data_IF_217548853430
#
_entry.id   IF_217548853430
#
_cell.length_a   1.000
_cell.length_b   1.000
_cell.length_c   1.000
_cell.angle_alpha   90.00
_cell.angle_beta   90.00
_cell.angle_gamma   90.00
#
_symmetry.space_group_name_H-M   'P 1'
#
loop_
_entity.id
_entity.type
_entity.pdbx_description
1 polymer ?
#
# COMPACT_ATOMS: atom_id res chain seq x y z
N UNK A 1 -25.04 13.73 -10.17
CA UNK A 1 -25.44 12.41 -8.75
C UNK A 1 -26.39 11.30 -9.62
N UNK A 2 -25.12 9.89 -9.34
CA UNK A 2 -25.83 8.73 -9.91
C UNK A 2 -27.01 8.31 -8.52
N UNK A 3 -27.34 7.30 -9.57
CA UNK A 3 -28.33 6.49 -7.92
C UNK A 3 -28.02 6.11 -6.50
N UNK A 4 -26.94 5.89 -6.72
CA UNK A 4 -26.26 5.12 -5.72
C UNK A 4 -25.76 6.86 -4.80
N UNK A 5 -26.03 7.76 -5.07
CA UNK A 5 -25.60 9.10 -4.55
C UNK A 5 -23.69 9.68 -4.83
N UNK A 6 -23.70 8.97 -5.47
CA UNK A 6 -22.03 9.20 -6.39
C UNK A 6 -22.17 10.88 -6.79
N UNK A 7 -21.23 11.75 -6.66
CA UNK A 7 -21.19 13.24 -7.58
C UNK A 7 -19.67 12.76 -8.33
N UNK A 8 -19.60 13.30 -9.24
CA UNK A 8 -18.76 13.77 -9.95
C UNK A 8 -18.18 14.84 -10.28
N UNK A 9 -17.07 15.29 -10.57
CA UNK A 9 -16.84 16.94 -10.55
C UNK A 9 -16.52 16.87 -12.31
N UNK A 10 -16.45 16.09 -13.17
CA UNK A 10 -15.83 15.98 -14.27
C UNK A 10 -16.62 14.88 -15.39
N UNK A 11 -17.02 14.73 -16.15
CA UNK A 11 -17.08 13.38 -17.37
C UNK A 11 -15.93 13.50 -17.91
N UNK A 12 -15.05 12.51 -18.31
CA UNK A 12 -13.75 12.63 -19.15
C UNK A 12 -14.81 11.67 -20.37
N UNK A 13 -14.66 12.10 -21.63
CA UNK A 13 -14.65 11.35 -22.65
C UNK A 13 -13.28 10.99 -23.28
N UNK A 14 -12.39 10.03 -23.10
CA UNK A 14 -11.02 10.21 -23.99
C UNK A 14 -11.21 10.30 -25.91
N UNK A 15 -10.10 9.96 -26.55
CA UNK A 15 -10.32 9.90 -27.39
C UNK A 15 -10.85 8.87 -28.07
N UNK A 16 -12.61 8.75 -28.16
CA UNK A 16 -13.35 7.75 -28.54
C UNK A 16 -13.68 8.05 -29.97
N UNK A 17 -13.39 7.11 -30.70
CA UNK A 17 -13.97 7.60 -32.04
C UNK A 17 -15.43 7.20 -32.71
N UNK A 18 -15.93 6.05 -31.78
CA UNK A 18 -17.49 5.20 -32.22
C UNK A 18 -18.25 6.52 -30.49
N UNK A 19 -19.11 6.63 -30.88
CA UNK A 19 -20.62 7.10 -29.55
C UNK A 19 -21.60 6.51 -29.99
N UNK A 20 -22.74 6.37 -29.21
CA UNK A 20 -24.17 6.03 -29.68
C UNK A 20 -24.59 7.75 -29.21
N UNK A 21 -25.59 7.90 -30.13
CA UNK A 21 -26.26 9.43 -30.78
C UNK A 21 -27.37 9.86 -29.37
N UNK A 22 -27.56 8.85 -28.74
CA UNK A 22 -28.66 9.03 -27.22
C UNK A 22 -27.45 9.59 -26.04
N UNK A 23 -26.24 8.98 -25.52
CA UNK A 23 -24.76 9.27 -24.99
C UNK A 23 -24.63 10.87 -25.41
N UNK A 24 -24.03 11.16 -26.86
CA UNK A 24 -23.64 12.32 -26.78
C UNK A 24 -24.72 13.34 -26.99
N UNK A 25 -26.16 12.98 -26.70
CA UNK A 25 -27.43 14.33 -26.52
C UNK A 25 -27.51 14.58 -25.25
N UNK A 26 -26.72 13.21 -24.34
CA UNK A 26 -27.54 13.45 -22.83
C UNK A 26 -26.20 14.09 -22.34
N UNK A 27 -24.55 13.81 -22.97
CA UNK A 27 -23.51 14.48 -22.18
C UNK A 27 -23.68 16.61 -22.62
N UNK A 28 -24.33 16.52 -24.17
CA UNK A 28 -24.51 17.57 -24.31
C UNK A 28 -25.69 18.47 -23.24
N UNK A 29 -26.48 17.46 -22.98
CA UNK A 29 -27.48 18.36 -21.92
C UNK A 29 -27.34 18.26 -20.59
N UNK A 30 -26.31 17.57 -20.09
CA UNK A 30 -25.51 17.23 -19.13
C UNK A 30 -24.79 18.68 -18.46
N UNK A 31 -23.99 19.17 -19.66
CA UNK A 31 -23.26 20.27 -19.59
C UNK A 31 -24.10 21.44 -19.56
N UNK A 32 -25.05 21.69 -19.87
CA UNK A 32 -26.34 22.89 -20.53
C UNK A 32 -27.16 22.44 -18.65
N UNK A 33 -26.87 21.56 -17.86
CA UNK A 33 -27.40 21.65 -17.08
C UNK A 33 -26.17 21.93 -15.47
N UNK A 34 -25.34 21.89 -15.75
CA UNK A 34 -24.30 22.74 -15.22
C UNK A 34 -22.97 21.59 -14.55
N UNK A 35 -23.03 20.39 -15.50
CA UNK A 35 -21.98 19.14 -15.66
C UNK A 35 -20.16 20.24 -16.49
N UNK A 36 -19.29 19.67 -15.95
CA UNK A 36 -18.40 19.76 -16.65
C UNK A 36 -17.83 18.18 -17.30
N UNK A 37 -18.16 18.40 -19.02
CA UNK A 37 -17.80 17.40 -19.90
C UNK A 37 -15.97 17.70 -20.60
N UNK A 38 -15.18 16.85 -20.47
CA UNK A 38 -13.97 16.91 -21.25
C UNK A 38 -13.87 16.08 -22.44
N UNK A 39 -13.42 16.62 -23.19
CA UNK A 39 -13.13 15.72 -24.69
C UNK A 39 -11.52 15.91 -25.07
N UNK A 40 -11.42 14.79 -24.99
CA UNK A 40 -10.15 14.56 -25.64
C UNK A 40 -9.67 14.36 -26.82
N UNK A 41 -8.59 14.61 -27.69
CA UNK A 41 -8.19 14.85 -28.89
C UNK A 41 -9.02 14.70 -29.68
N UNK A 42 -10.56 14.67 -29.79
CA UNK A 42 -11.48 14.96 -30.56
C UNK A 42 -12.71 14.56 -30.29
N UNK A 43 -13.62 15.13 -31.12
CA UNK A 43 -15.32 14.74 -30.79
C UNK A 43 -15.05 13.31 -31.23
N UNK A 44 -16.24 12.15 -30.86
CA UNK A 44 -16.13 11.29 -31.67
C UNK A 44 -16.89 11.61 -32.93
N UNK A 45 -16.89 9.95 -33.53
CA UNK A 45 -16.51 10.87 -35.42
C UNK A 45 -18.09 10.05 -35.80
N UNK A 46 -18.60 8.93 -34.80
CA UNK A 46 -19.56 8.39 -35.98
C UNK A 46 -20.36 7.45 -34.92
N UNK A 47 -21.15 6.58 -34.69
CA UNK A 47 -22.37 5.54 -34.23
C UNK A 47 -21.99 4.04 -33.93
N UNK A 48 -21.76 3.15 -33.08
CA UNK A 48 -21.24 2.10 -33.31
C UNK A 48 -22.71 1.34 -33.91
N UNK A 49 -22.38 0.08 -34.63
CA UNK A 49 -23.14 -0.56 -34.88
C UNK A 49 -24.34 -0.22 -36.75
N UNK A 50 -24.89 -1.11 -37.16
CA UNK A 50 -25.49 -1.06 -38.32
C UNK A 50 -27.01 -1.38 -38.58
N UNK A 51 -27.26 -1.35 -36.84
CA UNK A 51 -29.20 -1.06 -36.72
C UNK A 51 -29.42 0.34 -36.81
N UNK A 52 -30.82 0.69 -38.07
CA UNK A 52 -31.22 1.80 -37.91
C UNK A 52 -30.14 3.18 -38.12
N UNK A 53 -28.85 2.87 -38.96
CA UNK A 53 -27.73 3.58 -39.04
C UNK A 53 -27.83 4.63 -39.51
N UNK A 54 -28.37 4.77 -40.36
CA UNK A 54 -28.66 6.76 -41.09
C UNK A 54 -29.37 7.67 -39.85
N UNK A 55 -30.95 6.58 -39.63
CA UNK A 55 -31.20 7.47 -38.64
C UNK A 55 -30.49 7.81 -37.46
N UNK A 56 -29.47 7.11 -36.56
CA UNK A 56 -28.59 7.21 -35.82
C UNK A 56 -27.78 8.54 -36.09
N UNK A 57 -27.03 8.27 -37.44
CA UNK A 57 -25.99 9.07 -37.70
C UNK A 57 -26.44 11.03 -37.58
N UNK A 58 -27.97 10.75 -38.87
CA UNK A 58 -28.76 11.96 -38.55
C UNK A 58 -28.64 12.72 -37.24
N UNK A 59 -29.23 11.57 -36.14
CA UNK A 59 -29.37 12.44 -34.86
C UNK A 59 -28.31 12.54 -34.13
N UNK A 60 -26.94 11.82 -34.27
CA UNK A 60 -25.80 12.07 -33.65
C UNK A 60 -25.18 13.53 -34.38
N UNK A 61 -25.34 13.56 -36.08
CA UNK A 61 -24.85 15.40 -35.99
C UNK A 61 -25.37 16.03 -36.08
N UNK A 62 -27.11 16.31 -35.75
CA UNK A 62 -27.57 17.22 -34.87
C UNK A 62 -26.92 17.30 -33.82
N UNK A 63 -26.97 16.65 -33.09
CA UNK A 63 -26.16 17.05 -31.59
C UNK A 63 -24.62 17.51 -31.67
N UNK A 64 -23.95 17.38 -32.46
CA UNK A 64 -22.90 17.44 -32.93
C UNK A 64 -22.39 18.76 -33.36
N UNK A 65 -23.34 19.22 -34.29
CA UNK A 65 -23.40 20.89 -34.42
C UNK A 65 -23.88 21.60 -33.09
N UNK A 66 -24.32 21.19 -32.40
CA UNK A 66 -24.76 22.37 -31.05
C UNK A 66 -23.55 22.12 -30.12
N UNK A 67 -22.15 21.32 -30.15
CA UNK A 67 -21.00 21.42 -29.66
C UNK A 67 -20.71 22.61 -30.40
N UNK A 68 -19.08 23.41 -29.05
CA UNK A 68 -18.42 24.08 -29.54
C UNK A 68 -17.45 23.90 -30.81
N UNK A 69 -17.25 24.53 -32.14
CA UNK A 69 -16.36 24.23 -32.71
C UNK A 69 -15.35 25.10 -32.47
N UNK A 70 -14.30 23.91 -32.31
CA UNK A 70 -13.14 24.84 -31.53
C UNK A 70 -12.10 23.47 -32.22
N UNK A 71 -10.36 23.96 -31.99
CA UNK A 71 -9.66 23.21 -32.48
C UNK A 71 -9.17 22.53 -30.82
N UNK A 72 -8.50 21.33 -31.51
CA UNK A 72 -8.71 20.60 -30.24
C UNK A 72 -6.94 20.60 -29.72
N UNK A 73 -5.99 21.15 -30.70
CA UNK A 73 -4.93 21.59 -30.31
C UNK A 73 -4.34 22.17 -29.44
N UNK A 74 -5.48 23.32 -29.23
CA UNK A 74 -4.94 23.61 -27.44
C UNK A 74 -6.35 23.49 -26.65
N UNK A 75 -5.96 23.90 -25.38
CA UNK A 75 -6.68 23.21 -24.19
C UNK A 75 -8.26 24.41 -24.43
N UNK A 76 -9.28 24.38 -24.73
CA UNK A 76 -10.37 25.08 -24.91
C UNK A 76 -11.30 24.73 -23.84
N UNK A 77 -11.88 26.03 -22.87
CA UNK A 77 -12.92 25.73 -22.00
C UNK A 77 -14.15 26.87 -22.28
N UNK A 78 -15.15 26.20 -22.98
CA UNK A 78 -16.09 26.93 -23.62
C UNK A 78 -17.31 26.93 -22.45
N UNK A 79 -18.13 27.64 -22.11
CA UNK A 79 -19.27 27.77 -21.39
C UNK A 79 -20.40 27.13 -22.08
N UNK A 80 -21.32 26.18 -21.61
CA UNK A 80 -22.35 25.30 -22.42
C UNK A 80 -23.65 25.49 -21.21
N UNK A 81 -24.39 26.23 -21.23
CA UNK A 81 -25.61 26.90 -20.39
C UNK A 81 -24.93 26.92 -19.10
N UNK A 82 -25.57 26.67 -18.08
CA UNK A 82 -24.81 26.24 -16.73
C UNK A 82 -23.23 25.83 -16.36
N UNK A 83 -23.06 25.03 -17.06
CA UNK A 83 -21.82 24.14 -17.21
C UNK A 83 -20.71 24.56 -18.03
N UNK A 84 -19.85 23.42 -18.50
CA UNK A 84 -19.24 23.74 -19.30
C UNK A 84 -18.32 22.30 -19.82
N UNK A 85 -18.03 22.89 -21.41
CA UNK A 85 -17.22 21.70 -21.79
C UNK A 85 -15.47 22.09 -22.43
N UNK A 86 -15.20 21.44 -22.15
CA UNK A 86 -13.33 21.68 -22.09
C UNK A 86 -12.70 20.42 -23.30
N UNK A 87 -12.25 20.81 -24.21
CA UNK A 87 -11.21 20.35 -24.70
C UNK A 87 -9.78 20.57 -24.98
N UNK A 88 -9.21 19.14 -25.87
CA UNK A 88 -7.38 19.28 -25.72
C UNK A 88 -6.93 18.18 -26.10
N UNK A 89 -5.86 17.81 -26.29
CA UNK A 89 -5.16 17.26 -27.05
C UNK A 89 -3.79 16.70 -25.43
N UNK A 90 -3.30 17.78 -24.95
CA UNK A 90 -2.40 17.79 -23.42
C UNK A 90 -3.87 17.66 -22.57
N UNK A 91 -3.22 16.18 -22.33
CA UNK A 91 -4.56 15.93 -20.96
C UNK A 91 -3.84 16.27 -19.54
N UNK A 92 -2.86 16.74 -19.34
CA UNK A 92 -2.56 17.43 -18.29
C UNK A 92 -2.91 18.66 -18.27
N UNK A 93 -2.65 19.49 -19.33
CA UNK A 93 -3.25 21.05 -19.28
C UNK A 93 -5.22 20.82 -19.45
N UNK A 94 -5.51 19.98 -20.12
CA UNK A 94 -6.88 19.51 -20.57
C UNK A 94 -7.30 19.55 -18.99
N UNK A 95 -6.83 18.35 -18.35
CA UNK A 95 -7.64 17.73 -17.11
C UNK A 95 -7.61 19.01 -15.85
N UNK A 96 -6.34 19.79 -15.51
CA UNK A 96 -6.25 21.24 -14.71
C UNK A 96 -7.14 21.87 -15.04
N UNK A 97 -7.29 22.25 -16.54
CA UNK A 97 -8.67 23.29 -16.45
C UNK A 97 -9.96 23.05 -16.37
N UNK A 98 -10.52 21.60 -15.30
CA UNK A 98 -11.53 21.50 -14.62
C UNK A 98 -11.64 22.41 -13.35
N UNK A 99 -10.43 22.59 -12.85
CA UNK A 99 -10.02 23.43 -11.28
C UNK A 99 -10.76 22.46 -10.32
N UNK A 100 -10.36 21.36 -10.11
CA UNK A 100 -10.36 20.44 -9.29
C UNK A 100 -9.13 20.39 -8.43
N UNK A 101 -9.52 20.50 -6.84
CA UNK A 101 -8.37 20.37 -6.60
C UNK A 101 -7.58 19.15 -6.41
N UNK A 102 -6.30 18.99 -6.81
CA UNK A 102 -5.22 17.46 -7.00
C UNK A 102 -4.93 16.92 -5.52
N UNK A 103 -5.14 15.51 -5.43
CA UNK A 103 -5.03 15.20 -4.30
C UNK A 103 -3.44 14.81 -3.82
N UNK A 104 -2.43 15.30 -3.51
CA UNK A 104 -1.23 15.77 -3.18
C UNK A 104 -0.76 14.17 -2.69
N UNK A 105 -1.15 13.72 -2.05
CA UNK A 105 -1.06 12.10 -1.59
C UNK A 105 -0.57 11.28 -2.59
N UNK A 106 -1.21 11.43 -4.02
CA UNK A 106 -0.63 10.33 -5.10
C UNK A 106 0.17 11.05 -5.84
N UNK A 107 -0.11 12.53 -6.46
CA UNK A 107 0.72 13.51 -7.34
C UNK A 107 2.16 13.85 -7.04
N UNK A 108 2.52 14.23 -5.86
CA UNK A 108 3.50 14.44 -5.09
C UNK A 108 4.34 13.84 -4.17
N UNK A 109 3.17 12.93 -3.26
CA UNK A 109 3.90 11.76 -2.59
C UNK A 109 4.02 10.40 -2.97
N UNK A 110 3.47 10.11 -3.80
CA UNK A 110 3.45 8.93 -4.66
C UNK A 110 2.69 7.74 -3.61
N UNK A 111 1.59 8.16 -2.52
CA UNK A 111 0.78 7.37 -2.06
C UNK A 111 -0.01 7.01 -2.70
N UNK A 112 -0.54 5.91 -2.50
CA UNK A 112 -2.40 5.67 -2.95
C UNK A 112 -3.55 5.45 -1.65
N UNK A 113 -4.58 6.06 -2.01
CA UNK A 113 -5.37 6.60 -1.43
C UNK A 113 -7.11 6.10 -1.74
N UNK A 114 -7.56 5.63 -1.43
CA UNK A 114 -9.30 5.40 -1.01
C UNK A 114 -10.18 6.38 -0.05
N UNK A 115 -10.72 7.70 -0.90
CA UNK A 115 -11.00 8.49 0.41
C UNK A 115 -13.14 7.83 0.45
N UNK A 116 -13.46 7.74 1.68
CA UNK A 116 -14.82 7.34 1.91
C UNK A 116 -15.40 8.37 2.32
N UNK A 117 -16.62 8.69 2.67
CA UNK A 117 -17.60 9.81 3.15
C UNK A 117 -17.92 9.10 4.55
N UNK A 118 -18.01 9.79 5.69
CA UNK A 118 -18.95 9.28 6.18
C UNK A 118 -19.53 10.55 7.74
N UNK A 119 -20.13 10.12 8.45
CA UNK A 119 -21.28 11.36 8.85
C UNK A 119 -20.78 12.72 9.83
N UNK A 120 -19.50 12.11 10.25
CA UNK A 120 -18.36 12.95 10.54
C UNK A 120 -17.58 13.82 9.93
N UNK A 121 -17.05 13.16 8.85
CA UNK A 121 -16.32 13.86 7.75
C UNK A 121 -16.02 12.44 7.03
N UNK A 122 -14.59 12.12 6.81
CA UNK A 122 -14.22 11.01 5.42
C UNK A 122 -13.29 9.78 6.52
N UNK A 123 -13.48 8.85 5.81
CA UNK A 123 -11.91 8.07 5.93
C UNK A 123 -11.08 7.67 4.45
N UNK A 124 -9.69 7.90 4.97
CA UNK A 124 -8.57 7.64 4.16
C UNK A 124 -8.28 6.15 4.26
N UNK A 125 -8.44 5.29 3.72
CA UNK A 125 -6.93 4.09 3.18
C UNK A 125 -5.68 4.61 2.76
N UNK A 126 -4.88 4.77 3.49
CA UNK A 126 -3.71 5.45 2.47
C UNK A 126 -2.79 4.19 2.53
N UNK A 127 -2.11 3.91 1.99
CA UNK A 127 -0.49 2.85 1.52
C UNK A 127 0.58 3.39 1.12
N UNK A 128 1.66 2.98 1.23
CA UNK A 128 2.62 3.90 1.00
C UNK A 128 3.53 2.69 0.62
N UNK A 129 3.56 2.49 -1.26
CA UNK A 129 3.86 1.53 -1.93
C UNK A 129 5.60 1.46 -2.64
N UNK A 130 6.09 2.64 -2.13
CA UNK A 130 7.17 3.23 -2.85
C UNK A 130 8.34 3.43 -1.86
N UNK A 131 10.09 3.48 -2.31
CA UNK A 131 10.56 3.16 -1.50
C UNK A 131 11.03 4.42 -0.69
N UNK A 132 10.34 5.48 -0.78
CA UNK A 132 11.14 6.89 -0.53
C UNK A 132 10.42 6.99 0.78
N UNK A 133 8.99 6.69 1.23
CA UNK A 133 8.41 6.35 2.12
C UNK A 133 7.90 7.95 1.88
N UNK A 134 6.83 8.04 3.24
CA UNK A 134 6.54 10.21 3.78
C UNK A 134 7.00 10.29 5.03
N UNK A 135 7.70 11.38 5.05
CA UNK A 135 7.51 11.90 6.76
C UNK A 135 7.37 12.95 6.88
N UNK A 136 5.99 13.48 6.60
CA UNK A 136 6.21 14.93 6.47
C UNK A 136 4.05 15.71 6.31
N UNK A 137 4.22 16.86 6.20
CA UNK A 137 3.07 17.51 5.90
C UNK A 137 2.57 16.85 4.71
N UNK A 138 1.08 16.49 4.36
CA UNK A 138 0.61 16.21 3.16
C UNK A 138 -0.62 17.05 3.08
N UNK A 139 -1.11 17.72 2.18
CA UNK A 139 -2.62 18.62 1.94
C UNK A 139 -3.62 17.19 1.58
N UNK A 140 -4.59 17.23 2.69
CA UNK A 140 -5.77 16.66 2.19
C UNK A 140 -6.93 17.46 1.35
N UNK A 141 -7.31 16.63 0.16
CA UNK A 141 -8.45 17.26 -0.88
C UNK A 141 -10.03 17.68 0.17
N UNK A 142 -10.20 17.46 1.44
CA UNK A 142 -10.72 18.15 2.24
C UNK A 142 -10.35 18.85 3.18
N UNK A 143 -11.63 19.99 3.62
CA UNK A 143 -11.38 20.20 5.08
C UNK A 143 -11.44 19.16 6.42
N UNK A 144 -10.63 19.37 7.54
CA UNK A 144 -10.97 18.57 8.84
C UNK A 144 -10.66 19.62 10.03
N UNK A 145 -11.44 19.35 11.19
CA UNK A 145 -11.29 20.45 12.55
C UNK A 145 -10.02 19.41 13.29
N UNK A 146 -10.33 18.22 12.82
CA UNK A 146 -9.31 17.05 13.59
C UNK A 146 -9.71 15.81 12.91
N UNK A 147 -8.33 15.23 13.09
CA UNK A 147 -8.03 13.66 12.75
C UNK A 147 -7.70 13.08 13.65
N UNK A 148 -7.76 11.84 12.75
CA UNK A 148 -7.49 10.41 13.93
C UNK A 148 -6.54 9.28 12.68
N UNK A 149 -5.93 8.84 13.42
CA UNK A 149 -4.54 7.67 12.16
C UNK A 149 -4.97 6.11 13.40
N UNK A 150 -5.00 5.42 12.45
CA UNK A 150 -5.36 3.89 12.76
C UNK A 150 -4.04 3.01 12.27
N UNK A 151 -3.38 2.59 12.70
CA UNK A 151 -2.84 1.58 12.35
C UNK A 151 -3.42 0.20 12.27
N UNK A 152 -3.51 -0.51 10.87
CA UNK A 152 -4.61 -1.59 10.78
C UNK A 152 -3.76 -3.15 10.89
N UNK A 153 -2.22 -2.49 11.36
CA UNK A 153 -1.72 -4.26 11.61
C UNK A 153 -1.63 -4.21 13.05
N UNK A 154 -1.33 -3.07 13.81
CA UNK A 154 -0.94 -3.25 15.55
C UNK A 154 -2.49 -2.83 15.99
N UNK A 155 -3.34 -2.18 15.46
CA UNK A 155 -4.59 -1.69 16.40
C UNK A 155 -4.42 -0.42 17.22
N UNK A 156 -3.08 0.07 16.77
CA UNK A 156 -2.95 1.55 17.59
C UNK A 156 -3.82 2.49 16.94
N UNK A 157 -4.34 3.41 17.90
CA UNK A 157 -4.91 4.77 17.22
C UNK A 157 -4.21 6.29 18.21
N UNK A 158 -4.46 7.09 17.39
CA UNK A 158 -3.99 8.02 17.82
C UNK A 158 -4.89 9.52 17.23
N UNK A 159 -4.57 10.46 17.97
CA UNK A 159 -4.71 12.00 17.19
C UNK A 159 -3.86 12.77 16.16
N UNK A 160 -3.96 12.71 14.69
CA UNK A 160 -3.34 12.98 13.87
C UNK A 160 -3.02 14.56 14.40
N UNK A 161 -1.39 14.98 13.96
CA UNK A 161 -1.29 16.40 13.83
C UNK A 161 -1.88 17.06 12.26
N UNK A 162 -2.73 18.15 12.59
CA UNK A 162 -2.88 19.01 11.79
C UNK A 162 -2.20 20.58 11.75
N UNK A 163 -2.26 21.06 10.64
CA UNK A 163 -2.20 22.46 10.22
C UNK A 163 -2.79 22.98 8.96
N UNK A 164 -3.21 24.14 9.13
CA UNK A 164 -3.93 24.96 8.10
C UNK A 164 -2.89 26.04 7.34
N UNK A 165 -2.57 25.67 6.09
CA UNK A 165 -1.72 26.43 5.09
C UNK A 165 -3.31 26.87 3.96
N UNK A 166 -2.68 28.32 3.43
CA UNK A 166 -3.38 28.84 2.57
C UNK A 166 -4.76 28.36 2.79
N UNK A 167 -5.59 28.29 3.29
CA UNK A 167 -6.87 27.48 3.11
C UNK A 167 -6.94 26.30 3.47
N UNK A 168 -5.68 25.48 3.34
CA UNK A 168 -6.25 23.69 3.04
C UNK A 168 -6.06 23.11 4.31
N UNK A 169 -6.34 22.01 4.53
CA UNK A 169 -5.36 21.10 6.06
C UNK A 169 -4.56 20.38 5.33
N UNK A 170 -3.57 20.64 5.88
CA UNK A 170 -2.40 19.21 5.94
C UNK A 170 -2.90 18.17 7.14
N UNK A 171 -2.21 17.39 6.79
CA UNK A 171 -1.71 15.87 8.09
C UNK A 171 -0.43 15.71 7.91
N UNK A 172 -0.08 15.59 9.24
CA UNK A 172 1.31 14.98 9.14
C UNK A 172 1.41 13.29 8.99
N UNK A 173 1.94 12.87 8.30
CA UNK A 173 1.88 11.62 7.88
C UNK A 173 3.45 11.16 7.77
N UNK A 174 3.50 9.96 8.37
CA UNK A 174 5.20 9.25 8.72
C UNK A 174 4.76 7.41 8.39
N UNK A 175 5.19 7.11 7.18
CA UNK A 175 4.94 6.07 6.69
C UNK A 175 6.44 5.61 6.02
N UNK A 176 6.98 4.61 6.50
CA UNK A 176 7.82 3.52 5.35
C UNK A 176 7.49 2.85 4.62
N UNK A 177 7.90 2.54 3.89
CA UNK A 177 7.37 1.33 2.45
C UNK A 177 6.83 0.45 2.53
N UNK A 178 5.78 0.25 2.37
CA UNK A 178 5.30 -0.79 2.49
C UNK A 178 3.99 -0.60 4.14
N UNK A 179 4.24 -0.06 4.57
CA UNK A 179 3.29 0.76 5.38
C UNK A 179 1.87 1.09 4.84
N UNK A 180 0.57 1.07 5.38
CA UNK A 180 -0.38 1.54 5.22
C UNK A 180 -1.11 2.17 6.74
N UNK A 181 -2.01 2.78 6.50
CA UNK A 181 -2.84 3.87 7.52
C UNK A 181 -4.07 4.23 7.57
N UNK A 182 -5.36 4.04 8.25
CA UNK A 182 -6.32 4.46 7.98
C UNK A 182 -6.70 5.90 8.53
N UNK A 183 -6.77 6.89 8.22
CA UNK A 183 -6.74 8.46 8.60
C UNK A 183 -8.31 8.94 8.05
N UNK A 184 -8.89 8.83 9.63
CA UNK A 184 -10.65 9.30 10.01
C UNK A 184 -10.75 11.08 10.04
N UNK A 185 -10.97 11.75 9.47
CA UNK A 185 -11.14 13.33 9.65
C UNK A 185 -12.88 13.85 10.14
N UNK A 186 -12.51 14.67 11.29
CA UNK A 186 -13.86 15.39 11.70
C UNK A 186 -14.09 16.49 11.21
N UNK A 187 -15.26 16.74 11.53
CA UNK A 187 -15.93 18.14 11.82
C UNK A 187 -15.49 19.05 13.18
N UNK A 188 -15.48 18.62 13.75
CA UNK A 188 -15.48 18.72 15.03
C UNK A 188 -14.38 18.74 15.68
N UNK A 189 -13.75 19.15 16.71
CA UNK A 189 -12.27 18.92 17.98
C UNK A 189 -12.61 17.40 18.44
N UNK A 190 -11.42 16.69 18.08
CA UNK A 190 -11.72 15.26 19.24
C UNK A 190 -11.36 15.85 21.14
N UNK A 191 -11.88 15.24 21.78
CA UNK A 191 -12.62 14.97 23.29
C UNK A 191 -11.25 13.68 23.69
N UNK A 192 -10.53 14.25 24.70
CA UNK A 192 -9.82 13.32 25.41
C UNK A 192 -8.93 12.11 24.68
N UNK A 193 -8.58 12.86 23.70
CA UNK A 193 -7.75 12.05 22.14
C UNK A 193 -6.34 12.11 22.49
N UNK A 194 -5.69 10.40 22.83
CA UNK A 194 -4.52 10.47 23.01
C UNK A 194 -3.74 10.80 21.67
N UNK A 195 -2.72 11.75 21.46
CA UNK A 195 -2.36 11.90 20.40
C UNK A 195 -1.21 10.58 20.15
N UNK A 196 -1.21 10.96 18.36
CA UNK A 196 -0.38 9.96 17.74
C UNK A 196 0.97 10.19 18.30
N UNK A 197 1.38 8.79 18.14
CA UNK A 197 3.41 8.69 18.50
C UNK A 197 3.81 8.94 16.99
N UNK A 198 4.30 9.61 16.94
CA UNK A 198 5.29 10.05 15.50
C UNK A 198 6.58 10.08 15.92
N UNK A 199 7.54 9.24 15.66
CA UNK A 199 8.48 8.50 15.84
C UNK A 199 9.89 9.20 15.71
N UNK A 200 11.28 9.26 16.51
CA UNK A 200 11.98 9.96 15.81
C UNK A 200 12.96 9.10 16.36
N UNK A 201 14.25 8.43 15.64
CA UNK A 201 14.74 7.46 15.60
C UNK A 201 15.82 8.33 16.28
N UNK A 202 16.62 8.03 17.32
CA UNK A 202 17.70 8.43 18.15
C UNK A 202 19.08 8.14 17.27
N UNK A 203 20.00 9.11 17.32
CA UNK A 203 21.36 8.58 16.12
C UNK A 203 22.03 7.43 16.33
N UNK A 204 22.21 6.75 17.49
CA UNK A 204 22.19 5.48 17.91
C UNK A 204 21.54 4.09 18.10
N UNK A 205 22.03 3.17 17.27
CA UNK A 205 21.01 1.88 17.19
C UNK A 205 22.00 1.30 17.68
N UNK A 206 21.32 -0.24 18.31
CA UNK A 206 21.90 -1.56 19.18
C UNK A 206 21.98 -2.64 17.53
N UNK A 207 23.16 -2.80 17.03
CA UNK A 207 23.62 -3.94 16.17
C UNK A 207 23.40 -5.32 16.81
N UNK A 208 22.16 -5.91 16.65
CA UNK A 208 22.86 -7.25 17.34
C UNK A 208 22.79 -8.75 15.96
N UNK A 209 24.12 -8.63 15.87
CA UNK A 209 24.61 -8.62 13.94
C UNK A 209 24.91 -10.15 14.63
N UNK A 210 25.77 -10.41 16.24
CA UNK A 210 26.42 -11.68 16.69
C UNK A 210 25.71 -12.57 17.57
N UNK A 211 26.32 -13.72 17.78
CA UNK A 211 26.07 -14.34 19.27
C UNK A 211 24.80 -14.96 18.97
N UNK A 212 23.75 -15.51 18.06
CA UNK A 212 22.77 -15.90 17.89
C UNK A 212 22.78 -17.55 17.58
N UNK A 213 21.72 -18.05 18.59
CA UNK A 213 21.41 -19.49 18.58
C UNK A 213 20.12 -20.05 17.69
N UNK A 214 20.44 -20.74 16.90
CA UNK A 214 19.17 -21.12 15.66
C UNK A 214 19.07 -22.77 16.24
N UNK A 215 17.79 -23.13 16.31
CA UNK A 215 17.24 -24.29 16.15
C UNK A 215 16.10 -24.05 15.42
N UNK A 216 15.49 -25.46 15.08
CA UNK A 216 14.41 -25.74 14.48
C UNK A 216 13.39 -26.39 15.11
N UNK A 217 12.09 -25.33 15.65
CA UNK A 217 11.00 -26.23 16.18
C UNK A 217 10.46 -26.90 15.45
N UNK A 218 10.18 -26.82 14.01
CA UNK A 218 9.63 -27.07 12.93
C UNK A 218 10.53 -27.11 12.21
N UNK A 219 10.46 -28.52 11.02
CA UNK A 219 11.35 -28.61 9.84
C UNK A 219 11.50 -30.21 9.04
N UNK A 220 10.84 -29.48 7.82
CA UNK A 220 10.45 -30.86 6.92
C UNK A 220 11.36 -30.51 5.64
N UNK A 221 12.64 -31.17 5.34
CA UNK A 221 13.18 -32.33 6.30
C UNK A 221 13.84 -32.13 8.03
N UNK A 222 13.43 -33.19 8.80
CA UNK A 222 13.91 -32.92 9.83
C UNK A 222 15.46 -32.26 10.20
N UNK A 223 16.01 -30.62 10.60
CA UNK A 223 17.15 -30.72 11.11
C UNK A 223 17.07 -30.69 13.12
N UNK A 224 17.93 -31.38 13.44
CA UNK A 224 18.10 -31.08 14.78
C UNK A 224 19.22 -30.64 14.74
N UNK A 225 19.61 -30.42 16.53
CA UNK A 225 20.46 -30.06 17.03
C UNK A 225 20.14 -28.41 17.43
N UNK A 226 21.66 -27.82 17.82
CA UNK A 226 21.57 -25.99 18.21
C UNK A 226 22.75 -25.73 17.07
N UNK A 227 22.58 -24.35 16.61
CA UNK A 227 23.69 -23.83 15.67
C UNK A 227 23.93 -22.48 16.33
N UNK A 228 25.35 -22.46 16.73
CA UNK A 228 25.99 -20.81 16.59
C UNK A 228 25.96 -20.26 15.13
N UNK A 229 25.29 -19.37 15.32
CA UNK A 229 25.01 -18.06 14.58
C UNK A 229 25.85 -16.71 14.31
N UNK A 230 26.93 -16.77 14.46
CA UNK A 230 27.72 -15.36 14.50
C UNK A 230 27.23 -14.55 13.55
N UNK A 231 26.76 -14.48 12.27
CA UNK A 231 26.37 -13.70 11.66
C UNK A 231 25.07 -14.02 10.96
N UNK A 232 24.06 -13.30 10.77
CA UNK A 232 22.45 -13.87 10.10
C UNK A 232 22.94 -13.99 8.82
N UNK A 233 22.41 -14.84 8.24
CA UNK A 233 22.18 -15.65 7.02
C UNK A 233 21.18 -16.87 7.00
N UNK A 234 20.79 -16.99 4.96
CA UNK A 234 19.72 -17.91 5.25
C UNK A 234 20.28 -19.27 5.31
N UNK A 235 18.69 -19.76 5.95
CA UNK A 235 19.49 -21.32 5.92
C UNK A 235 19.79 -22.30 5.03
N UNK A 236 19.24 -21.53 3.73
CA UNK A 236 20.14 -22.45 2.79
C UNK A 236 21.82 -22.09 2.58
N UNK A 237 22.37 -21.56 3.64
CA UNK A 237 23.93 -21.11 3.90
C UNK A 237 24.29 -22.10 4.64
N UNK A 238 23.57 -22.81 5.38
CA UNK A 238 23.88 -23.50 7.16
C UNK A 238 24.53 -24.87 6.45
N UNK A 239 25.37 -25.34 7.06
CA UNK A 239 26.08 -26.50 6.61
C UNK A 239 25.58 -27.72 7.18
N UNK A 240 24.28 -27.87 6.55
CA UNK A 240 23.49 -29.20 7.03
C UNK A 240 22.87 -29.58 5.64
N UNK A 241 22.92 -30.79 5.16
CA UNK A 241 22.11 -31.98 4.19
C UNK A 241 21.15 -31.59 3.58
N UNK A 242 19.92 -30.67 4.73
CA UNK A 242 18.74 -30.84 4.50
C UNK A 242 18.00 -29.03 4.40
N UNK A 243 19.32 -28.51 4.80
CA UNK A 243 18.84 -26.91 4.65
C UNK A 243 18.64 -26.03 3.54
N UNK A 244 18.96 -26.74 2.72
CA UNK A 244 18.53 -26.02 0.91
C UNK A 244 17.20 -26.38 0.52
N UNK A 245 16.83 -27.43 1.04
CA UNK A 245 15.18 -28.50 0.70
C UNK A 245 14.55 -28.13 1.73
N UNK A 246 14.88 -26.86 2.62
CA UNK A 246 13.80 -27.18 3.92
C UNK A 246 12.37 -26.23 3.87
N UNK A 247 11.19 -26.75 5.30
CA UNK A 247 10.62 -25.90 5.15
C UNK A 247 10.11 -26.01 6.34
N UNK A 248 10.14 -24.84 7.57
CA UNK A 248 9.93 -25.11 8.32
C UNK A 248 9.92 -23.49 9.61
N UNK A 249 10.33 -23.57 10.57
CA UNK A 249 10.68 -22.62 12.00
C UNK A 249 11.70 -22.64 12.51
N UNK A 250 12.15 -21.72 12.25
CA UNK A 250 13.79 -22.12 12.93
C UNK A 250 13.61 -20.77 14.07
N UNK A 251 13.75 -20.81 15.41
CA UNK A 251 13.75 -20.45 16.58
C UNK A 251 15.21 -19.54 16.96
N UNK A 252 15.32 -18.19 16.28
CA UNK A 252 16.91 -17.53 17.04
C UNK A 252 16.72 -16.99 18.25
N UNK A 253 17.49 -17.11 19.07
CA UNK A 253 17.66 -16.63 20.51
C UNK A 253 19.08 -15.48 20.62
N UNK A 254 18.59 -14.49 21.19
CA UNK A 254 20.26 -13.80 21.59
C UNK A 254 19.62 -13.21 22.93
N UNK A 255 20.66 -13.15 24.06
CA UNK A 255 21.24 -12.13 25.05
C UNK A 255 21.62 -10.70 24.93
N UNK A 256 21.21 -10.06 25.30
CA UNK A 256 21.62 -8.96 24.98
C UNK A 256 21.67 -8.12 26.53
N UNK A 257 22.61 -7.22 26.97
CA UNK A 257 22.57 -6.49 27.84
C UNK A 257 21.58 -4.92 27.38
N UNK A 258 20.90 -4.26 27.88
CA UNK A 258 20.42 -3.16 27.44
C UNK A 258 21.36 -2.11 27.99
N UNK A 259 21.67 -0.97 26.78
CA UNK A 259 22.14 -0.06 27.54
C UNK A 259 21.30 1.19 28.68
N UNK A 260 21.98 1.39 29.40
CA UNK A 260 21.29 2.60 29.76
C UNK A 260 21.08 4.15 29.21
N UNK A 261 20.13 4.13 28.59
CA UNK A 261 20.17 5.09 27.30
C UNK A 261 18.44 5.41 27.41
N UNK A 262 18.52 6.80 27.40
CA UNK A 262 16.45 7.40 27.64
C UNK A 262 16.31 7.53 26.67
N UNK A 263 15.22 6.83 26.14
CA UNK A 263 14.15 6.45 25.00
C UNK A 263 12.99 6.60 25.61
N UNK A 264 11.64 6.80 24.68
CA UNK A 264 10.31 6.57 24.96
C UNK A 264 9.90 5.27 24.75
N UNK A 265 10.58 5.05 23.81
CA UNK A 265 10.43 3.42 23.13
C UNK A 265 11.38 3.05 22.48
N UNK A 266 11.49 1.56 22.34
CA UNK A 266 12.32 0.78 21.14
C UNK A 266 11.54 0.13 19.85
N UNK A 267 12.39 0.21 18.75
CA UNK A 267 11.78 -0.18 17.95
C UNK A 267 13.12 -1.60 17.68
N UNK A 268 12.41 -2.74 17.30
CA UNK A 268 12.62 -4.33 17.16
C UNK A 268 13.01 -4.08 15.01
N UNK A 269 14.03 -3.96 14.65
CA UNK A 269 13.62 -3.87 13.33
C UNK A 269 14.75 -5.27 12.38
N UNK A 270 14.08 -6.09 12.05
CA UNK A 270 14.54 -7.31 12.07
C UNK A 270 14.99 -7.46 10.64
N UNK A 271 15.15 -5.87 9.37
CA UNK A 271 15.41 -6.23 8.28
C UNK A 271 14.79 -7.09 7.53
N UNK A 272 15.87 -8.09 7.08
CA UNK A 272 15.34 -9.09 5.86
C UNK A 272 14.94 -10.58 6.50
N UNK A 273 13.22 -10.98 6.61
CA UNK A 273 12.51 -11.93 7.41
C UNK A 273 12.21 -12.73 5.89
N UNK A 274 12.17 -13.85 6.02
CA UNK A 274 11.93 -14.69 5.25
C UNK A 274 11.13 -15.86 5.27
N UNK A 275 9.86 -15.51 6.13
CA UNK A 275 8.76 -14.89 5.67
C UNK A 275 8.17 -14.21 6.35
N UNK A 276 8.34 -14.68 7.45
CA UNK A 276 7.23 -14.02 8.90
C UNK A 276 7.91 -14.51 9.86
N UNK A 277 8.06 -13.30 11.36
CA UNK A 277 8.67 -13.40 12.31
C UNK A 277 8.07 -13.16 13.64
N UNK A 278 7.85 -14.60 14.44
CA UNK A 278 6.97 -14.28 15.36
C UNK A 278 8.01 -13.78 16.54
N UNK A 279 8.13 -12.55 18.02
CA UNK A 279 8.79 -12.01 18.56
C UNK A 279 8.54 -12.29 19.73
N UNK A 280 9.30 -12.60 20.55
CA UNK A 280 9.33 -12.52 22.11
C UNK A 280 10.76 -12.09 22.84
N UNK A 281 10.11 -11.09 23.75
CA UNK A 281 11.16 -10.28 24.76
C UNK A 281 10.85 -10.91 26.12
N UNK A 282 12.01 -11.22 26.59
CA UNK A 282 11.70 -11.99 28.36
C UNK A 282 10.56 -13.27 27.93
N UNK A 283 10.32 -13.86 27.10
CA UNK A 283 9.42 -14.53 27.54
C UNK A 283 8.13 -14.03 27.05
N UNK A 284 7.67 -12.75 26.83
CA UNK A 284 6.64 -12.39 26.71
C UNK A 284 6.17 -12.32 24.81
N UNK A 285 5.04 -12.08 24.45
CA UNK A 285 4.69 -12.14 22.92
C UNK A 285 4.87 -10.68 22.80
N UNK A 286 5.77 -9.98 21.63
CA UNK A 286 6.24 -8.92 21.61
C UNK A 286 5.38 -8.65 20.18
N UNK A 287 4.63 -9.72 19.28
CA UNK A 287 3.63 -9.68 18.24
C UNK A 287 4.71 -10.47 17.18
N UNK A 288 3.73 -10.24 15.57
CA UNK A 288 4.48 -10.89 14.71
C UNK A 288 4.47 -9.67 13.26
N UNK A 289 6.26 -9.83 12.83
CA UNK A 289 6.64 -9.09 11.40
C UNK A 289 6.15 -10.10 9.99
N UNK A 290 4.60 -9.75 9.60
CA UNK A 290 4.54 -10.73 8.80
C UNK A 290 4.78 -9.99 7.16
N UNK A 291 5.11 -8.46 7.16
CA UNK A 291 4.41 -7.70 6.11
C UNK A 291 5.93 -6.92 6.25
N UNK A 292 6.74 -6.02 5.31
CA UNK A 292 7.63 -5.19 5.25
C UNK A 292 6.59 -4.02 6.08
N UNK A 293 7.55 -2.50 6.70
CA UNK A 293 8.62 -3.37 6.98
C UNK A 293 8.51 -4.21 8.27
N UNK A 294 9.60 -5.26 8.61
CA UNK A 294 9.50 -6.34 9.76
C UNK A 294 9.99 -5.92 11.08
N UNK A 295 9.37 -4.45 11.55
CA UNK A 295 9.55 -3.63 12.78
C UNK A 295 8.45 -3.84 13.65
N UNK A 296 8.66 -4.20 14.61
CA UNK A 296 7.89 -4.16 16.37
C UNK A 296 8.22 -3.35 17.33
N UNK A 297 7.00 -2.64 17.99
CA UNK A 297 7.57 -1.94 19.28
C UNK A 297 7.82 -2.34 20.15
N UNK A 298 8.95 -2.69 20.72
CA UNK A 298 9.20 -3.42 22.13
C UNK A 298 9.28 -2.90 23.66
N UNK A 299 9.34 -1.79 23.10
CA UNK A 299 10.18 -1.17 24.43
C UNK A 299 9.75 -1.24 25.87
N UNK A 300 8.05 -1.48 25.99
CA UNK A 300 7.27 -2.06 27.10
C UNK A 300 7.82 -3.41 27.37
N UNK A 301 8.55 -4.22 26.77
CA UNK A 301 8.79 -6.06 26.93
C UNK A 301 9.86 -5.99 27.31
N UNK A 302 11.13 -4.72 27.31
CA UNK A 302 12.62 -4.69 27.77
C UNK A 302 12.40 -4.25 29.20
N UNK A 303 13.44 -4.28 29.95
CA UNK A 303 13.72 -4.15 30.70
C UNK A 303 15.67 -3.70 31.14
N UNK A 304 15.88 -2.85 32.04
CA UNK A 304 17.28 -2.52 32.64
C UNK A 304 18.06 -4.06 32.80
N UNK A 305 19.74 -3.75 32.07
CA UNK A 305 20.45 -4.98 31.69
C UNK A 305 20.26 -5.87 30.76
N UNK A 306 20.55 -7.39 31.54
CA UNK A 306 19.87 -8.52 30.81
C UNK A 306 18.47 -8.71 30.25
N UNK A 307 17.91 -8.81 28.75
CA UNK A 307 17.32 -8.80 27.65
C UNK A 307 17.80 -10.24 26.66
N UNK A 308 16.40 -10.81 27.11
CA UNK A 308 16.56 -12.53 26.07
C UNK A 308 15.36 -12.42 24.28
N UNK A 309 15.91 -11.71 23.75
CA UNK A 309 14.98 -11.92 22.48
C UNK A 309 15.19 -13.41 21.57
N UNK A 310 13.53 -13.59 21.38
CA UNK A 310 13.63 -15.13 20.48
C UNK A 310 13.03 -14.38 19.06
N UNK A 311 13.34 -15.37 18.42
CA UNK A 311 12.85 -14.99 17.06
C UNK A 311 12.13 -16.27 15.71
N UNK A 312 11.16 -16.22 15.49
CA UNK A 312 10.55 -17.61 15.45
C UNK A 312 10.38 -17.39 13.84
N UNK A 313 11.00 -17.42 13.21
CA UNK A 313 11.18 -17.66 11.56
C UNK A 313 10.71 -18.58 11.05
N UNK A 314 9.57 -18.27 10.19
CA UNK A 314 8.54 -19.21 9.32
C UNK A 314 8.99 -19.00 7.77
N UNK A 315 9.34 -19.99 7.25
CA UNK A 315 9.59 -19.87 6.08
C UNK A 315 8.64 -20.20 5.11
N UNK A 316 9.06 -20.43 3.30
CA UNK A 316 7.90 -21.08 2.60
C UNK A 316 7.76 -22.45 2.30
N UNK A 317 6.75 -22.74 1.91
CA UNK A 317 7.11 -24.81 1.57
C UNK A 317 7.76 -24.44 0.17
N UNK A 318 7.95 -23.08 -0.21
CA UNK A 318 9.12 -23.43 -1.38
C UNK A 318 9.87 -24.28 -2.29
N UNK A 319 11.07 -24.31 -1.19
CA UNK A 319 12.20 -25.40 -1.04
C UNK A 319 12.04 -26.81 -1.04
N UNK A 320 11.53 -27.02 -0.21
CA UNK A 320 10.50 -28.36 0.06
C UNK A 320 9.72 -28.47 -1.24
N UNK A 321 8.88 -28.69 -1.60
CA UNK A 321 7.95 -28.56 -2.90
C UNK A 321 8.91 -28.86 -3.52
N UNK A 322 10.15 -27.64 -4.27
CA UNK A 322 10.56 -27.96 -5.64
C UNK A 322 11.41 -29.34 -5.69
N UNK A 323 11.80 -30.17 -4.23
CA UNK A 323 12.76 -31.17 -3.92
C UNK A 323 11.46 -32.28 -4.48
N UNK A 324 10.78 -31.85 -3.47
CA UNK A 324 9.22 -33.20 -3.71
C UNK A 324 9.10 -33.29 -5.01
N UNK A 325 9.42 -32.28 -5.82
CA UNK A 325 9.43 -32.50 -7.71
C UNK A 325 10.51 -33.10 -8.53
N UNK A 326 11.32 -33.09 -7.81
CA UNK A 326 12.75 -33.25 -8.20
C UNK A 326 12.72 -34.61 -7.85
N UNK A 327 12.15 -35.36 -6.97
CA UNK A 327 12.47 -36.48 -6.37
C UNK A 327 10.60 -37.42 -7.36
N UNK A 328 10.37 -36.65 -7.90
CA UNK A 328 9.03 -37.01 -8.57
C UNK A 328 7.98 -37.46 -7.58
N UNK A 329 7.66 -37.02 -6.56
CA UNK A 329 7.08 -37.22 -5.14
C UNK A 329 5.74 -36.57 -5.59
N UNK A 330 4.66 -37.61 -6.19
CA UNK A 330 2.88 -37.08 -6.21
C UNK A 330 2.27 -36.24 -4.83
N UNK A 331 2.86 -35.33 -4.78
CA UNK A 331 2.39 -34.26 -3.44
C UNK A 331 1.12 -33.73 -3.99
N UNK A 332 0.60 -32.80 -4.64
CA UNK A 332 -0.40 -32.41 -5.49
C UNK A 332 -1.69 -33.50 -5.22
N UNK A 333 -2.16 -33.45 -4.56
CA UNK A 333 -3.16 -33.93 -3.91
C UNK A 333 -4.63 -33.39 -3.49
N UNK A 334 -5.17 -32.63 -4.84
CA UNK A 334 -6.07 -31.13 -4.34
C UNK A 334 -7.43 -32.00 -5.26
N UNK A 335 -8.46 -31.69 -4.32
CA UNK A 335 -10.38 -31.73 -5.07
C UNK A 335 -10.13 -30.81 -5.72
N UNK A 336 -10.32 -30.75 -7.15
CA UNK A 336 -10.81 -29.86 -8.13
C UNK A 336 -10.12 -28.61 -8.56
N UNK A 337 -8.83 -29.17 -8.38
CA UNK A 337 -7.49 -27.38 -9.21
C UNK A 337 -6.53 -28.14 -9.66
N UNK A 338 -6.70 -27.86 -11.27
CA UNK A 338 -4.95 -28.51 -12.12
C UNK A 338 -4.59 -27.15 -11.74
N UNK A 339 -3.10 -27.31 -10.81
CA UNK A 339 -2.19 -26.39 -10.46
C UNK A 339 -1.37 -26.13 -11.93
N UNK A 340 -2.12 -25.11 -12.62
CA UNK A 340 -1.54 -24.79 -14.21
C UNK A 340 -0.80 -24.03 -14.13
N UNK A 341 0.38 -24.06 -15.04
CA UNK A 341 1.10 -22.57 -15.42
C UNK A 341 0.03 -21.37 -15.96
N UNK A 342 0.45 -20.09 -16.10
CA UNK A 342 -0.21 -19.40 -16.43
C UNK A 342 -0.58 -19.37 -18.26
N UNK A 343 0.14 -20.46 -19.17
CA UNK A 343 -0.58 -20.82 -20.64
C UNK A 343 -1.48 -21.98 -20.21
N UNK A 344 -1.60 -22.16 -18.82
CA UNK A 344 -2.75 -23.72 -18.65
C UNK A 344 -1.99 -24.90 -19.02
N UNK A 345 -0.78 -25.00 -18.60
CA UNK A 345 0.07 -26.46 -19.11
C UNK A 345 0.14 -26.90 -17.59
N UNK A 346 0.27 -28.35 -17.78
CA UNK A 346 1.09 -28.95 -16.22
C UNK A 346 2.51 -28.48 -16.35
N UNK A 347 2.95 -27.74 -15.16
CA UNK A 347 4.40 -27.29 -14.59
C UNK A 347 4.84 -28.06 -13.37
N UNK A 348 6.13 -28.11 -13.46
CA UNK A 348 6.86 -29.00 -11.95
C UNK A 348 7.97 -27.53 -11.74
N UNK A 349 7.92 -27.38 -10.63
CA UNK A 349 9.07 -26.39 -9.74
C UNK A 349 10.44 -27.48 -8.98
N UNK A 350 10.68 -28.61 -9.72
CA UNK A 350 12.00 -28.78 -9.62
C UNK A 350 13.08 -28.09 -10.52
N UNK A 351 12.89 -26.92 -11.36
CA UNK A 351 13.86 -25.90 -11.69
C UNK A 351 13.95 -24.70 -10.29
N UNK A 352 13.60 -24.93 -9.89
CA UNK A 352 13.24 -23.60 -8.71
C UNK A 352 14.88 -23.93 -8.26
N UNK A 353 15.66 -22.44 -7.89
CA UNK A 353 16.97 -22.67 -7.47
C UNK A 353 16.29 -22.66 -5.96
N UNK A 354 17.03 -22.94 -4.56
CA UNK A 354 16.91 -22.72 -3.13
C UNK A 354 16.44 -21.27 -2.89
N UNK A 355 14.95 -20.87 -2.44
CA UNK A 355 14.88 -19.56 -2.13
C UNK A 355 15.69 -19.11 -0.92
N UNK A 356 15.99 -18.48 -0.29
CA UNK A 356 16.53 -17.58 1.07
C UNK A 356 15.37 -17.56 2.02
N UNK A 357 15.76 -18.25 3.12
CA UNK A 357 14.89 -18.57 4.16
C UNK A 357 15.19 -18.47 5.57
N UNK A 358 14.24 -17.92 6.56
CA UNK A 358 15.07 -17.26 8.07
C UNK A 358 15.43 -16.14 7.75
N UNK A 359 16.00 -15.30 8.78
CA UNK A 359 16.61 -14.19 8.99
C UNK A 359 17.97 -13.74 8.93
N UNK A 360 18.18 -12.91 7.33
CA UNK A 360 19.26 -12.75 6.50
C UNK A 360 19.76 -11.30 6.31
N UNK A 361 19.82 -10.69 7.69
CA UNK A 361 20.00 -9.34 7.92
C UNK A 361 20.09 -9.15 9.05
N UNK A 362 21.24 -7.74 9.22
CA UNK A 362 21.57 -7.08 10.18
C UNK A 362 20.08 -6.90 11.05
N UNK A 363 19.78 -7.11 12.24
CA UNK A 363 18.93 -6.73 13.23
C UNK A 363 19.36 -5.41 14.18
N UNK A 364 18.11 -4.47 14.45
CA UNK A 364 19.00 -3.54 14.87
C UNK A 364 17.65 -3.16 16.07
N UNK A 365 18.03 -2.82 17.14
CA UNK A 365 17.61 -2.38 17.98
C UNK A 365 17.18 -0.71 18.15
N UNK A 366 16.79 -0.04 18.00
CA UNK A 366 16.13 1.44 17.67
C UNK A 366 15.89 1.94 18.90
N UNK A 367 16.64 3.22 19.73
CA UNK A 367 15.93 3.54 20.31
C UNK A 367 15.25 4.84 19.54
N UNK A 368 13.99 5.28 20.04
CA UNK A 368 12.86 6.20 19.40
C UNK A 368 12.44 7.02 20.93
N UNK A 369 12.18 8.15 20.42
CA UNK A 369 11.57 9.47 20.81
C UNK A 369 10.36 9.92 20.20
N UNK A 370 9.09 10.62 20.91
CA UNK A 370 8.28 11.49 20.69
C UNK A 370 8.69 12.51 19.76
N UNK A 371 8.89 12.36 18.34
CA UNK A 371 8.46 13.61 17.81
C UNK A 371 7.92 15.06 18.38
N UNK A 372 8.18 15.85 18.95
CA UNK A 372 7.23 16.84 19.14
C UNK A 372 6.82 17.90 17.90
#
# INVERSE_FOLDING_TARGET
MTSGGTAYKALVVPAAHLMPADVLAHLSKLAQQGATIVFLENYPTDVPGYANLDKRRNAYRATLQQLPAVSFSETTVTPVGKGKIITGTDYARTLASCNIPIEEMKTEFGLQAIRRVNSTGHHYFISSLQEKGVDGWVTLGVQAKAAALFNPVTGESGEARLQQVNGQTQVYLQLKSGESVLLQTYQKPLTDAKPWFYKQEQPFSLRLDHGWQLHFAESQPEIKGNFNIDQLCSWTTIQHPAATINMGTGVYTLEIELPDLPADDWILDLGDVRESARVRINGQDAGCAWAVPYELRVGSFLKKGKNRIEVEVTNLPANRIAELDRQGVKWRKFKEINIVNLNYRPSSYAHWAPMPSGLNSEVRLIPVNRKF
#
